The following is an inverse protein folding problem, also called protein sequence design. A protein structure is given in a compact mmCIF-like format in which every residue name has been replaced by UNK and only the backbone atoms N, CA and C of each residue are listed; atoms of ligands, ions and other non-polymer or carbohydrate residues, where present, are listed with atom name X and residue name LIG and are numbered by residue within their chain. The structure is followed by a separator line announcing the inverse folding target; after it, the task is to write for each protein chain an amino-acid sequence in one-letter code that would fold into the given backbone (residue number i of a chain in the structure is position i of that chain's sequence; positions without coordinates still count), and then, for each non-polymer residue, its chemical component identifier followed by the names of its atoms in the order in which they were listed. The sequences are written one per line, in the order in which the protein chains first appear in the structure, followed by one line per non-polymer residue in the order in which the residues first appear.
data_IF_357724743530
#
_entry.id   IF_357724743530
#
_cell.length_a   1.000
_cell.length_b   1.000
_cell.length_c   1.000
_cell.angle_alpha   90.00
_cell.angle_beta   90.00
_cell.angle_gamma   90.00
#
_symmetry.space_group_name_H-M   'P 1'
#
loop_
_entity.id
_entity.type
_entity.pdbx_description
1 polymer ?
#
# COMPACT_ATOMS: atom_id res chain seq x y z
N UNK A 1 -8.22 -20.81 8.80
CA UNK A 1 -7.09 -19.92 8.91
C UNK A 1 -7.34 -18.40 8.76
N UNK A 2 -7.44 -17.52 9.75
CA UNK A 2 -7.99 -16.00 10.28
C UNK A 2 -7.00 -15.35 9.34
N UNK A 3 -6.93 -14.28 8.19
CA UNK A 3 -5.68 -14.05 7.64
C UNK A 3 -6.13 -13.06 8.23
N UNK A 4 -5.16 -11.75 8.48
CA UNK A 4 -4.55 -10.72 9.36
C UNK A 4 -5.33 -9.69 8.57
N UNK A 5 -6.51 -8.31 9.41
CA UNK A 5 -6.72 -7.66 8.57
C UNK A 5 -7.97 -7.80 7.91
N UNK A 6 -8.72 -8.98 7.82
CA UNK A 6 -9.81 -9.26 6.97
C UNK A 6 -10.99 -8.94 7.20
N UNK A 7 -10.99 -8.16 8.41
CA UNK A 7 -12.14 -7.21 9.20
C UNK A 7 -11.74 -5.83 8.17
N UNK A 8 -11.07 -5.92 8.00
CA UNK A 8 -10.70 -4.17 7.52
C UNK A 8 -11.06 -3.94 5.35
N UNK A 9 -11.79 -3.32 5.49
CA UNK A 9 -12.34 -2.97 3.80
C UNK A 9 -10.99 -2.30 3.53
N UNK A 10 -10.75 -2.85 1.57
CA UNK A 10 -9.05 -2.59 1.35
C UNK A 10 -9.00 -2.21 0.47
N UNK A 11 -8.13 -1.01 -0.06
CA UNK A 11 -8.17 -0.37 -1.23
C UNK A 11 -6.67 -1.09 -2.36
N UNK A 12 -6.83 -1.80 -3.14
CA UNK A 12 -5.89 -2.80 -4.08
C UNK A 12 -5.57 -1.55 -4.99
N UNK A 13 -4.20 -1.32 -4.86
CA UNK A 13 -3.53 -0.21 -5.58
C UNK A 13 -1.99 -1.01 -6.28
N UNK A 14 -1.91 -0.49 -7.55
CA UNK A 14 -0.63 -1.16 -8.81
C UNK A 14 -0.44 -0.11 -9.46
N UNK A 15 1.15 -0.13 -9.58
CA UNK A 15 1.73 0.85 -10.41
C UNK A 15 2.47 0.05 -11.67
N UNK A 16 2.97 0.30 -12.53
CA UNK A 16 3.80 -0.11 -13.61
C UNK A 16 4.32 1.28 -13.76
N UNK A 17 6.13 1.19 -14.46
CA UNK A 17 6.62 2.28 -15.28
C UNK A 17 6.95 1.29 -16.34
N UNK A 18 6.13 0.38 -16.89
CA UNK A 18 6.71 -0.61 -17.99
C UNK A 18 5.83 -0.07 -18.90
N UNK A 19 6.31 -0.11 -19.74
CA UNK A 19 5.63 0.36 -22.02
C UNK A 19 4.51 -0.12 -21.72
N UNK A 20 4.15 -1.83 -21.52
CA UNK A 20 3.36 -2.48 -21.39
C UNK A 20 2.18 -2.35 -20.61
N UNK A 21 0.75 -1.89 -21.28
CA UNK A 21 -0.46 -1.62 -20.25
C UNK A 21 -0.80 -3.36 -19.84
N UNK A 22 -0.05 -4.58 -20.45
CA UNK A 22 -0.46 -6.05 -19.81
C UNK A 22 -0.28 -6.15 -18.29
N UNK A 23 0.84 -5.55 -18.09
CA UNK A 23 1.68 -5.86 -16.77
C UNK A 23 0.79 -5.09 -15.78
N UNK A 24 0.56 -4.03 -15.90
CA UNK A 24 -0.18 -3.38 -15.02
C UNK A 24 -1.55 -3.84 -14.52
N UNK A 25 -2.59 -4.43 -15.54
CA UNK A 25 -3.55 -5.37 -15.57
C UNK A 25 -3.36 -6.33 -15.14
N UNK A 26 -2.12 -7.08 -15.41
CA UNK A 26 -1.68 -8.07 -14.68
C UNK A 26 -1.48 -8.37 -12.92
N UNK A 27 -0.75 -7.18 -13.04
CA UNK A 27 -0.17 -6.74 -11.65
C UNK A 27 -1.53 -6.67 -10.59
N UNK A 28 -3.24 -5.88 -11.23
CA UNK A 28 -4.07 -5.51 -10.41
C UNK A 28 -4.68 -6.94 -10.67
N UNK A 29 -4.91 -7.57 -11.35
CA UNK A 29 -5.11 -9.31 -11.55
C UNK A 29 -4.97 -10.34 -10.44
N UNK A 30 -3.40 -10.05 -10.14
CA UNK A 30 -3.32 -10.74 -8.58
C UNK A 30 -3.34 -10.37 -7.52
N UNK A 31 -3.47 -9.01 -7.37
CA UNK A 31 -4.48 -8.34 -6.42
C UNK A 31 -5.29 -8.73 -6.01
N UNK A 32 -6.34 -8.63 -7.08
CA UNK A 32 -7.36 -9.28 -6.81
C UNK A 32 -7.73 -11.10 -7.01
N UNK A 33 -6.89 -11.62 -7.23
CA UNK A 33 -6.91 -12.87 -6.58
C UNK A 33 -6.48 -13.04 -5.48
N UNK A 34 -5.50 -12.52 -4.92
CA UNK A 34 -5.05 -12.73 -3.47
C UNK A 34 -6.26 -12.18 -2.88
N UNK A 35 -7.14 -10.96 -2.92
CA UNK A 35 -7.78 -10.84 -1.80
C UNK A 35 -8.96 -11.47 -1.90
N UNK A 36 -9.34 -12.25 -3.38
CA UNK A 36 -10.08 -13.49 -3.22
C UNK A 36 -9.72 -14.55 -2.35
N UNK A 37 -8.75 -14.77 -2.69
CA UNK A 37 -8.00 -15.96 -1.78
C UNK A 37 -7.88 -16.00 -0.82
N UNK A 38 -7.86 -14.89 -0.04
CA UNK A 38 -7.64 -14.31 1.48
C UNK A 38 -9.29 -14.28 2.15
N UNK A 39 -10.00 -13.98 1.28
CA UNK A 39 -11.70 -13.53 1.59
C UNK A 39 -11.43 -11.96 2.30
N UNK A 40 -10.77 -11.15 1.41
CA UNK A 40 -10.59 -9.43 2.01
C UNK A 40 -12.06 -8.94 1.38
N UNK A 41 -12.39 -8.38 2.22
CA UNK A 41 -12.96 -7.40 1.75
C UNK A 41 -12.55 -6.10 0.90
N UNK A 42 -12.67 -5.89 -0.69
CA UNK A 42 -12.44 -5.15 -1.23
C UNK A 42 -13.36 -3.85 -1.45
N UNK A 43 -12.74 -2.72 -1.19
CA UNK A 43 -13.76 -1.49 -1.41
C UNK A 43 -13.57 -0.60 -2.49
N UNK A 44 -12.18 -1.22 -2.86
CA UNK A 44 -12.12 -0.12 -4.24
C UNK A 44 -10.66 -0.74 -4.88
N UNK A 45 -10.83 -0.08 -6.37
CA UNK A 45 -9.55 -0.13 -6.90
C UNK A 45 -8.36 1.01 -7.24
N UNK A 46 -7.26 1.06 -7.78
CA UNK A 46 -6.80 1.95 -8.21
C UNK A 46 -5.43 1.90 -8.80
N UNK A 47 -4.99 2.14 -10.50
CA UNK A 47 -3.55 2.06 -10.59
C UNK A 47 -2.96 3.26 -11.21
N UNK A 48 -1.59 3.14 -11.70
CA UNK A 48 -1.14 3.97 -12.36
C UNK A 48 0.21 3.86 -12.92
N UNK A 49 0.32 4.20 -14.77
CA UNK A 49 1.11 3.68 -15.25
C UNK A 49 2.28 4.87 -15.40
N UNK A 50 3.54 4.64 -15.15
CA UNK A 50 4.83 5.81 -14.97
C UNK A 50 5.59 5.54 -13.63
N UNK A 51 6.12 6.32 -13.33
CA UNK A 51 7.62 6.57 -12.61
C UNK A 51 6.57 6.77 -11.22
N UNK A 52 7.74 6.02 -9.90
CA UNK A 52 7.07 5.96 -8.75
C UNK A 52 7.71 7.41 -8.08
N UNK A 53 8.38 8.63 -8.54
CA UNK A 53 9.16 9.45 -8.26
C UNK A 53 8.15 10.83 -7.88
N UNK A 54 7.16 11.25 -8.18
CA UNK A 54 5.86 11.45 -7.63
C UNK A 54 4.99 11.15 -6.87
N UNK A 55 4.18 12.17 -6.15
CA UNK A 55 2.40 11.91 -5.38
C UNK A 55 1.64 12.43 -6.47
N UNK A 56 1.93 13.11 -7.71
CA UNK A 56 1.05 13.46 -8.08
C UNK A 56 0.65 12.57 -9.42
N UNK A 57 0.49 11.27 -8.90
CA UNK A 57 -0.58 9.91 -9.37
C UNK A 57 -2.02 10.38 -9.62
N UNK A 58 -2.65 9.70 -10.19
CA UNK A 58 -4.30 9.85 -10.03
C UNK A 58 -4.73 8.73 -9.22
N UNK A 59 -4.10 7.30 -9.58
CA UNK A 59 -4.44 6.02 -8.78
C UNK A 59 -3.83 6.29 -7.48
N UNK A 60 -3.09 6.98 -7.00
CA UNK A 60 -1.83 7.02 -5.36
C UNK A 60 -3.57 8.17 -5.12
N UNK A 61 -4.10 8.94 -5.74
CA UNK A 61 -4.62 9.79 -5.45
C UNK A 61 -5.74 9.78 -4.82
N UNK A 62 -6.17 8.72 -5.77
CA UNK A 62 -7.54 7.98 -4.81
C UNK A 62 -7.51 7.17 -4.28
N UNK A 63 -6.61 5.88 -4.06
CA UNK A 63 -6.12 5.54 -2.84
C UNK A 63 -6.44 5.80 -1.57
N UNK A 64 -5.13 7.52 -1.32
CA UNK A 64 -5.24 8.18 -0.40
C UNK A 64 -6.41 9.07 0.38
N UNK A 65 -7.58 9.16 -0.58
CA UNK A 65 -8.97 9.96 -0.79
C UNK A 65 -9.95 8.68 0.41
N UNK A 66 -9.47 7.72 -0.36
CA UNK A 66 -10.25 6.45 0.07
C UNK A 66 -9.76 6.00 1.72
N UNK A 67 -8.27 6.23 1.90
CA UNK A 67 -7.58 5.86 3.24
C UNK A 67 -8.20 7.42 3.95
N UNK A 68 -8.13 8.55 3.63
CA UNK A 68 -8.74 9.17 4.61
C UNK A 68 -10.02 9.46 5.07
N UNK A 69 -10.73 9.33 4.02
CA UNK A 69 -12.28 9.09 4.13
C UNK A 69 -12.70 7.74 4.92
N UNK A 70 -12.10 7.12 5.31
CA UNK A 70 -12.50 6.06 5.73
C UNK A 70 -12.79 4.74 5.05
N UNK A 71 -12.68 4.91 3.80
CA UNK A 71 -13.61 4.32 2.90
C UNK A 71 -12.63 2.65 2.49
N UNK A 72 -11.08 3.13 3.02
CA UNK A 72 -10.43 1.79 3.07
C UNK A 72 -9.83 1.90 4.22
N UNK A 73 -9.39 0.97 4.80
CA UNK A 73 -8.60 0.99 6.28
C UNK A 73 -7.50 -0.07 6.14
N UNK A 74 -7.02 -0.96 5.10
CA UNK A 74 -6.47 -1.71 4.48
C UNK A 74 -5.55 -0.96 3.24
N UNK A 75 -4.56 -1.07 2.81
CA UNK A 75 -3.96 -0.87 1.47
C UNK A 75 -3.22 -2.12 1.25
N UNK A 76 -3.44 -2.96 -0.46
CA UNK A 76 -2.95 -4.04 -0.39
C UNK A 76 -2.36 -3.84 -1.59
N UNK A 77 -1.09 -4.40 -1.86
CA UNK A 77 -0.02 -3.82 -2.65
C UNK A 77 1.21 -5.41 -3.00
N UNK A 78 1.22 -4.93 -4.10
CA UNK A 78 2.07 -6.28 -4.80
C UNK A 78 3.59 -6.34 -3.68
N UNK A 79 4.65 -4.98 -3.72
CA UNK A 79 4.98 -4.24 -3.11
C UNK A 79 5.90 -2.98 -2.82
N UNK A 80 6.46 -2.75 -1.80
CA UNK A 80 6.67 -1.05 -1.48
C UNK A 80 7.31 -0.17 -2.65
N UNK A 81 7.63 -1.05 -4.00
CA UNK A 81 8.52 -0.32 -5.11
C UNK A 81 7.18 0.24 -6.20
N UNK A 82 5.76 -0.59 -5.67
CA UNK A 82 4.70 -0.14 -6.32
C UNK A 82 3.74 1.07 -5.99
N UNK A 83 4.33 1.25 -4.81
CA UNK A 83 4.45 2.84 -3.74
C UNK A 83 4.99 3.75 -4.33
N UNK A 84 6.16 3.14 -4.73
CA UNK A 84 7.05 4.28 -4.87
C UNK A 84 8.94 3.72 -4.58
N UNK A 85 9.79 4.34 -5.39
CA UNK A 85 10.86 3.35 -5.39
C UNK A 85 11.67 4.48 -5.04
N UNK A 86 11.45 5.71 -4.93
CA UNK A 86 12.31 7.10 -4.30
C UNK A 86 11.88 6.70 -2.58
N UNK A 87 12.56 7.18 -2.13
CA UNK A 87 12.55 6.70 -0.72
C UNK A 87 11.55 7.90 0.51
N UNK A 88 12.11 9.26 -0.16
CA UNK A 88 11.71 10.06 0.25
C UNK A 88 9.54 10.36 0.10
N UNK A 89 10.11 9.86 -0.82
CA UNK A 89 8.09 10.11 -0.85
C UNK A 89 7.40 8.25 -0.68
N UNK A 90 8.06 7.08 -0.60
CA UNK A 90 7.60 5.71 0.11
C UNK A 90 7.05 6.68 1.58
N UNK A 91 8.30 7.07 1.96
CA UNK A 91 8.11 7.17 3.68
C UNK A 91 6.92 8.48 3.49
N UNK A 92 6.32 9.44 2.77
CA UNK A 92 5.49 10.23 3.09
C UNK A 92 3.98 9.65 2.52
N UNK A 93 4.08 8.75 1.56
CA UNK A 93 2.71 7.36 1.49
C UNK A 93 2.66 6.58 3.03
N UNK A 94 3.62 5.88 3.42
CA UNK A 94 3.35 5.33 4.65
C UNK A 94 3.47 6.36 6.05
N UNK A 95 3.74 7.31 6.08
CA UNK A 95 3.32 8.09 7.25
C UNK A 95 2.10 8.58 7.25
N UNK A 96 1.32 9.10 5.62
CA UNK A 96 0.01 9.45 5.96
C UNK A 96 -0.50 7.98 5.58
N UNK A 97 -0.34 6.80 5.46
CA UNK A 97 -1.41 5.53 5.86
C UNK A 97 -0.95 5.54 7.95
N UNK A 98 0.15 5.65 8.39
CA UNK A 98 -0.11 5.57 9.58
C UNK A 98 -1.18 6.71 10.44
N UNK A 99 -0.66 7.68 9.95
CA UNK A 99 -1.61 9.15 10.56
C UNK A 99 -3.16 8.88 10.02
N UNK A 100 -3.23 7.79 9.23
CA UNK A 100 -5.30 7.46 8.73
C UNK A 100 -5.47 6.36 9.96
N UNK A 101 -4.46 5.69 10.47
CA UNK A 101 -4.45 4.28 11.21
C UNK A 101 -4.88 3.11 9.99
N UNK A 102 -4.43 3.47 9.14
CA UNK A 102 -4.23 2.22 7.57
C UNK A 102 -3.53 1.32 7.67
N UNK A 103 -3.32 -0.09 7.28
CA UNK A 103 -2.63 -0.88 7.22
C UNK A 103 -2.11 -1.29 5.91
N UNK A 104 -0.81 -1.33 5.78
CA UNK A 104 -0.25 -2.08 4.24
C UNK A 104 -0.10 -3.41 4.20
N UNK A 105 -0.51 -3.87 3.13
CA UNK A 105 -0.21 -5.31 2.92
C UNK A 105 0.37 -5.68 1.57
N UNK A 106 1.69 -6.49 1.64
CA UNK A 106 2.06 -6.69 0.33
C UNK A 106 2.05 -7.86 -0.23
N UNK A 107 2.18 -8.48 -1.11
CA UNK A 107 1.80 -9.96 -1.64
C UNK A 107 2.65 -10.71 -2.13
N UNK A 108 3.58 -10.31 -2.64
CA UNK A 108 4.90 -10.45 -2.86
C UNK A 108 6.10 -10.92 -1.94
N UNK A 109 6.24 -10.17 -0.71
CA UNK A 109 7.38 -10.21 0.01
C UNK A 109 6.41 -9.85 1.47
N UNK A 110 7.54 -9.87 2.14
CA UNK A 110 7.48 -9.68 4.04
C UNK A 110 7.46 -8.05 3.85
N UNK A 111 6.76 -7.39 4.30
CA UNK A 111 6.88 -5.99 4.44
C UNK A 111 7.75 -5.70 5.53
N UNK A 112 8.01 -5.95 6.81
CA UNK A 112 8.93 -6.03 7.94
C UNK A 112 10.18 -5.96 7.00
N UNK A 113 10.70 -6.87 6.28
CA UNK A 113 11.81 -7.31 5.42
C UNK A 113 11.97 -6.34 4.41
N UNK A 114 10.92 -5.36 3.52
CA UNK A 114 11.15 -4.68 2.99
C UNK A 114 11.34 -3.46 3.40
N UNK A 115 10.72 -3.08 4.37
CA UNK A 115 11.07 -2.10 5.20
C UNK A 115 12.28 -1.87 5.83
N UNK A 116 12.76 -3.36 6.35
CA UNK A 116 14.37 -3.19 7.01
C UNK A 116 15.20 -2.84 5.58
N UNK A 117 15.52 -3.07 4.44
CA UNK A 117 16.22 -3.01 3.38
C UNK A 117 16.21 -1.71 2.91
N UNK A 118 15.26 -0.95 3.13
CA UNK A 118 15.18 0.30 2.89
C UNK A 118 15.28 1.43 4.06
N UNK A 119 15.97 0.77 5.53
CA UNK A 119 15.96 1.67 6.38
C UNK A 119 14.86 2.41 6.92
N UNK A 120 13.82 2.04 6.75
CA UNK A 120 12.43 2.84 6.74
C UNK A 120 11.56 2.01 8.40
N UNK A 121 11.96 1.19 8.95
CA UNK A 121 11.55 0.78 9.83
C UNK A 121 11.61 1.54 11.49
N UNK A 122 12.35 2.09 11.17
CA UNK A 122 12.91 2.90 12.82
C UNK A 122 12.31 3.88 12.74
N UNK A 123 11.86 4.79 11.65
CA UNK A 123 11.65 5.89 11.43
C UNK A 123 10.58 5.43 12.45
N UNK A 124 9.23 4.33 11.47
CA UNK A 124 8.03 4.48 12.08
C UNK A 124 8.29 3.97 13.25
N UNK A 125 8.72 2.80 13.64
CA UNK A 125 8.80 2.69 15.39
C UNK A 125 9.25 3.70 16.05
N UNK A 126 9.82 4.88 15.92
CA UNK A 126 10.05 5.97 16.35
C UNK A 126 8.88 6.76 16.50
N UNK A 127 8.23 6.96 15.32
CA UNK A 127 6.75 8.18 15.09
C UNK A 127 5.82 7.00 15.75
N UNK A 128 5.80 5.78 15.68
CA UNK A 128 4.57 5.50 16.23
C UNK A 128 4.87 5.54 18.04
N UNK A 129 6.05 5.67 18.57
CA UNK A 129 6.42 5.86 20.68
C UNK A 129 5.95 7.33 20.33
N UNK A 130 6.27 8.50 19.53
CA UNK A 130 6.26 9.58 19.73
C UNK A 130 4.77 10.03 19.76
N UNK A 131 3.75 9.58 18.23
CA UNK A 131 2.52 10.30 18.57
C UNK A 131 1.55 9.59 18.99
N UNK A 132 1.53 8.24 20.09
CA UNK A 132 0.85 7.41 20.48
C UNK A 132 0.35 6.35 19.40
N UNK A 133 0.42 6.51 18.21
CA UNK A 133 0.15 5.73 16.91
C UNK A 133 0.69 4.42 16.33
N UNK A 134 -0.46 3.54 15.58
CA UNK A 134 0.35 1.94 15.39
C UNK A 134 1.49 1.87 14.00
N UNK A 135 1.22 1.31 14.29
CA UNK A 135 2.34 0.55 12.51
C UNK A 135 1.27 0.72 11.67
N UNK A 136 1.61 0.93 10.36
CA UNK A 136 1.05 0.75 9.68
C UNK A 136 0.84 -0.43 8.78
N UNK A 137 1.54 -1.38 9.77
CA UNK A 137 1.66 -3.26 9.17
C UNK A 137 1.29 -3.79 10.84
#
# INVERSE_FOLDING_TARGET
MSFPYADRPMWLYSRSSDKHLKVLFQQMQNLLDEAERRAYTVAGTSQDMGSGKSMARMGLKQMMRAVKGGLAQAVLVQNLTRLSHDPAILMKILEFLQDHNAVLITTESDLRYELYIKGLEKHFLRRAAQKGLRLPW
#
